data_IF_981135199951
#
_entry.id   IF_981135199951
#
_cell.length_a   1.000
_cell.length_b   1.000
_cell.length_c   1.000
_cell.angle_alpha   90.00
_cell.angle_beta   90.00
_cell.angle_gamma   90.00
#
_symmetry.space_group_name_H-M   'P 1'
#
loop_
_entity.id
_entity.type
_entity.pdbx_description
1 polymer ?
#
# COMPACT_ATOMS: atom_id res chain seq x y z
N UNK A 1 0.24 -37.84 -31.17
CA UNK A 1 -0.97 -36.82 -31.12
C UNK A 1 -0.27 -35.87 -30.12
N UNK A 2 -0.69 -34.59 -30.32
CA UNK A 2 -0.02 -33.74 -29.43
C UNK A 2 -1.21 -32.84 -28.84
N UNK A 3 -1.44 -33.50 -27.54
CA UNK A 3 -2.13 -32.51 -26.61
C UNK A 3 -2.01 -31.06 -26.65
N UNK A 4 -2.05 -30.04 -27.25
CA UNK A 4 -1.88 -28.69 -26.80
C UNK A 4 -2.69 -28.46 -25.51
N UNK A 5 -2.26 -28.19 -24.63
CA UNK A 5 -3.19 -27.36 -23.21
C UNK A 5 -2.86 -26.10 -23.55
N UNK A 6 -4.73 -25.92 -24.00
CA UNK A 6 -4.56 -24.39 -24.60
C UNK A 6 -4.74 -23.72 -22.52
N UNK A 7 -3.44 -22.88 -22.22
CA UNK A 7 -3.62 -22.09 -21.20
C UNK A 7 -4.47 -21.25 -21.26
N UNK A 8 -5.49 -20.83 -20.97
CA UNK A 8 -6.46 -19.59 -21.41
C UNK A 8 -5.70 -18.42 -20.68
N UNK A 9 -5.16 -17.44 -21.75
CA UNK A 9 -4.80 -15.88 -20.94
C UNK A 9 -5.85 -15.53 -20.12
N UNK A 10 -5.03 -15.02 -19.02
CA UNK A 10 -5.38 -14.82 -17.52
C UNK A 10 -7.25 -14.12 -17.36
N UNK A 11 -7.51 -14.58 -16.89
CA UNK A 11 -9.11 -13.85 -16.33
C UNK A 11 -8.75 -12.41 -15.81
N UNK A 12 -9.81 -11.64 -16.12
CA UNK A 12 -9.79 -9.73 -15.53
C UNK A 12 -10.03 -9.90 -13.87
N UNK A 13 -10.04 -11.09 -13.55
CA UNK A 13 -10.35 -10.78 -12.16
C UNK A 13 -8.98 -11.06 -11.22
N UNK A 14 -7.95 -11.51 -12.32
CA UNK A 14 -6.54 -11.29 -11.27
C UNK A 14 -5.98 -9.74 -11.47
N UNK A 15 -5.96 -8.60 -12.71
CA UNK A 15 -6.30 -7.48 -12.50
C UNK A 15 -6.43 -6.83 -11.86
N UNK A 16 -7.85 -6.62 -11.19
CA UNK A 16 -8.86 -6.17 -10.39
C UNK A 16 -8.06 -6.46 -9.17
N UNK A 17 -8.14 -7.59 -8.54
CA UNK A 17 -7.92 -8.22 -7.37
C UNK A 17 -5.99 -7.70 -7.27
N UNK A 18 -5.57 -7.17 -7.68
CA UNK A 18 -4.23 -6.53 -7.55
C UNK A 18 -3.97 -4.81 -7.57
N UNK A 19 -5.03 -4.55 -8.52
CA UNK A 19 -5.10 -3.36 -8.37
C UNK A 19 -5.98 -2.73 -7.26
N UNK A 20 -7.18 -3.49 -6.52
CA UNK A 20 -7.62 -3.34 -5.35
C UNK A 20 -6.68 -3.55 -3.95
N UNK A 21 -5.41 -5.13 -3.87
CA UNK A 21 -4.55 -4.70 -2.95
C UNK A 21 -3.62 -3.93 -3.04
N UNK A 22 -3.22 -3.71 -4.32
CA UNK A 22 -2.62 -2.04 -4.18
C UNK A 22 -2.89 -0.26 -3.60
N UNK A 23 -4.42 -0.49 -4.24
CA UNK A 23 -5.17 0.57 -3.56
C UNK A 23 -5.38 0.68 -2.28
N UNK A 24 -5.50 -0.73 -1.78
CA UNK A 24 -5.43 -0.90 -0.09
C UNK A 24 -3.90 -0.43 0.61
N UNK A 25 -3.41 -0.72 -0.33
CA UNK A 25 -1.69 -0.12 0.49
C UNK A 25 -1.26 1.04 0.50
N UNK A 26 -1.90 1.65 -0.75
CA UNK A 26 -1.84 3.04 -0.85
C UNK A 26 -2.57 4.04 0.13
N UNK A 27 -4.06 3.83 0.31
CA UNK A 27 -4.80 4.27 1.34
C UNK A 27 -4.51 4.44 3.12
N UNK A 28 -3.57 3.07 3.10
CA UNK A 28 -3.47 2.81 4.46
C UNK A 28 -2.23 3.71 4.67
N UNK A 29 -1.56 3.82 3.28
CA UNK A 29 0.44 4.53 3.86
C UNK A 29 -0.19 6.08 3.99
N UNK A 30 -1.25 6.31 2.87
CA UNK A 30 -1.82 8.16 2.93
C UNK A 30 -2.84 8.22 4.47
N UNK A 31 -3.17 7.52 4.54
CA UNK A 31 -4.01 7.61 6.50
C UNK A 31 -2.80 7.80 7.40
N UNK A 32 -1.63 6.76 7.30
CA UNK A 32 -0.85 6.85 8.25
C UNK A 32 -0.24 8.26 8.11
N UNK A 33 0.02 8.91 6.87
CA UNK A 33 0.63 10.31 6.41
C UNK A 33 0.26 11.19 7.43
N UNK A 34 -1.50 11.39 7.06
CA UNK A 34 -1.99 12.46 7.39
C UNK A 34 -2.52 12.23 8.80
N UNK A 35 -2.32 11.06 9.80
CA UNK A 35 -2.23 10.79 10.80
C UNK A 35 -0.79 11.57 11.85
N UNK A 36 0.17 11.79 11.25
CA UNK A 36 1.50 11.97 11.45
C UNK A 36 1.72 13.42 11.52
N UNK A 37 1.47 13.86 10.08
CA UNK A 37 1.94 15.03 9.32
C UNK A 37 0.98 16.51 9.21
N UNK A 38 1.26 17.42 10.02
CA UNK A 38 0.96 18.46 10.50
C UNK A 38 -0.86 17.84 11.27
N UNK A 39 -1.45 17.07 11.56
CA UNK A 39 -2.56 16.08 11.86
C UNK A 39 -4.14 17.50 12.11
N UNK A 40 -3.80 18.87 12.72
CA UNK A 40 -4.78 19.75 12.88
C UNK A 40 -4.39 20.55 11.64
N UNK A 41 -3.96 20.43 10.95
CA UNK A 41 -4.19 21.44 9.74
C UNK A 41 -5.61 20.61 8.69
N UNK A 42 -6.13 21.76 8.07
CA UNK A 42 -7.35 21.07 7.42
C UNK A 42 -6.67 20.62 6.11
N UNK A 43 -7.33 19.51 5.83
CA UNK A 43 -7.33 18.64 4.70
C UNK A 43 -7.48 19.60 3.02
N UNK A 44 -6.83 19.44 1.96
CA UNK A 44 -7.24 19.67 1.17
C UNK A 44 -7.13 18.90 0.28
N UNK A 45 -8.60 19.40 -0.70
CA UNK A 45 -9.21 17.72 -1.71
C UNK A 45 -7.86 17.72 -2.81
N UNK A 46 -7.21 18.72 -2.98
CA UNK A 46 -6.17 18.81 -4.47
C UNK A 46 -4.75 17.89 -3.61
N UNK A 47 -4.34 18.23 -2.47
CA UNK A 47 -3.32 17.56 -1.98
C UNK A 47 -3.76 16.62 -1.50
N UNK A 48 -4.68 15.98 -1.03
CA UNK A 48 -5.10 14.83 -0.86
C UNK A 48 -5.26 13.83 -2.26
N UNK A 49 -5.83 14.66 -3.61
CA UNK A 49 -5.45 13.85 -4.37
C UNK A 49 -3.96 12.99 -5.27
N UNK A 50 -3.19 14.52 -5.16
CA UNK A 50 -1.62 14.49 -5.34
C UNK A 50 -1.09 14.00 -4.53
N UNK A 51 -1.11 13.72 -2.92
CA UNK A 51 -0.75 12.75 -1.82
C UNK A 51 -1.17 11.13 -2.42
N UNK A 52 -2.26 11.14 -2.83
CA UNK A 52 -2.75 9.68 -3.56
C UNK A 52 -1.86 8.87 -4.22
N UNK A 53 -1.99 10.12 -5.55
CA UNK A 53 -1.23 10.45 -6.77
C UNK A 53 0.33 9.57 -6.75
N UNK A 54 0.98 10.51 -5.44
CA UNK A 54 2.52 10.07 -5.55
C UNK A 54 2.37 8.78 -4.82
N UNK A 55 2.17 8.61 -3.69
CA UNK A 55 2.07 6.84 -3.09
C UNK A 55 1.76 5.93 -4.24
N UNK A 56 0.78 6.44 -4.84
CA UNK A 56 0.17 4.98 -6.08
C UNK A 56 0.97 4.81 -6.63
N UNK A 57 2.23 6.24 -7.40
CA UNK A 57 3.37 6.19 -8.47
C UNK A 57 4.51 5.41 -7.51
N UNK A 58 4.72 5.45 -6.37
CA UNK A 58 6.05 5.04 -5.42
C UNK A 58 5.50 3.92 -5.49
N UNK A 59 4.51 2.82 -5.37
CA UNK A 59 4.06 1.46 -5.30
C UNK A 59 4.06 1.09 -6.92
N UNK A 60 3.96 1.63 -7.77
CA UNK A 60 3.92 1.51 -9.32
C UNK A 60 5.51 1.24 -9.51
N UNK A 61 6.75 1.03 -8.67
CA UNK A 61 7.80 1.42 -8.93
C UNK A 61 8.07 2.64 -9.75
N UNK A 62 7.51 3.57 -9.71
CA UNK A 62 8.04 4.55 -10.02
C UNK A 62 7.80 4.81 -11.64
N UNK A 63 6.94 4.04 -11.98
CA UNK A 63 6.63 3.90 -13.49
C UNK A 63 5.34 4.77 -13.97
N UNK A 64 5.18 5.18 -14.73
CA UNK A 64 4.07 5.42 -15.81
C UNK A 64 3.25 4.94 -16.25
N UNK A 65 3.85 3.50 -16.78
CA UNK A 65 3.34 2.14 -17.17
C UNK A 65 2.96 1.31 -16.20
N UNK A 66 3.31 1.36 -14.80
CA UNK A 66 2.40 0.75 -14.03
C UNK A 66 1.39 0.43 -13.35
N UNK A 67 0.36 0.80 -14.05
CA UNK A 67 -0.87 0.82 -13.74
C UNK A 67 -1.33 1.82 -12.37
N UNK A 68 -0.18 2.75 -12.02
CA UNK A 68 -0.42 3.62 -10.98
C UNK A 68 -1.87 4.55 -11.19
N UNK A 69 -1.87 4.70 -12.10
CA UNK A 69 -2.92 5.33 -12.82
C UNK A 69 -4.31 4.71 -12.03
N UNK A 70 -4.58 3.45 -12.82
CA UNK A 70 -5.62 2.71 -11.98
C UNK A 70 -5.85 2.62 -10.44
N UNK A 71 -4.60 2.18 -9.68
CA UNK A 71 -4.69 2.03 -8.36
C UNK A 71 -4.97 3.35 -7.92
N UNK A 72 -4.28 4.67 -8.33
CA UNK A 72 -4.39 5.90 -7.71
C UNK A 72 -6.58 6.47 -7.96
N UNK A 73 -6.92 6.38 -9.17
CA UNK A 73 -8.63 6.14 -9.76
C UNK A 73 -8.71 5.11 -8.81
N UNK A 74 -8.90 4.69 -8.57
CA UNK A 74 -9.67 3.37 -7.23
C UNK A 74 -9.45 3.65 -6.09
N UNK A 75 -8.25 3.92 -5.87
CA UNK A 75 -7.92 4.85 -4.21
C UNK A 75 -8.83 5.79 -4.18
N UNK A 76 -9.03 6.95 -4.93
CA UNK A 76 -9.86 8.17 -4.72
C UNK A 76 -11.13 7.81 -4.53
N UNK A 77 -12.14 6.84 -6.01
CA UNK A 77 -13.24 6.60 -5.64
C UNK A 77 -13.51 6.11 -4.68
N UNK A 78 -13.03 4.75 -3.75
CA UNK A 78 -13.15 4.45 -2.59
C UNK A 78 -13.50 5.07 -1.65
N UNK A 79 -12.34 6.19 -1.08
CA UNK A 79 -12.42 6.96 -0.58
C UNK A 79 -13.78 8.35 -0.48
N UNK A 80 -13.92 8.55 -1.88
CA UNK A 80 -15.03 9.23 -2.02
C UNK A 80 -14.65 11.01 -1.90
N UNK A 81 -15.33 11.95 -1.38
CA UNK A 81 -15.47 13.02 -1.45
C UNK A 81 -15.06 13.44 -0.31
N UNK A 82 -13.90 14.10 0.02
CA UNK A 82 -13.06 14.97 1.13
C UNK A 82 -14.24 16.30 1.99
N UNK A 83 -14.31 15.80 2.98
CA UNK A 83 -15.73 17.11 3.81
C UNK A 83 -14.79 18.08 3.69
N UNK A 84 -15.86 19.09 3.67
CA UNK A 84 -14.80 20.17 3.96
C UNK A 84 -14.92 20.79 5.45
N UNK A 85 -13.94 21.44 5.87
CA UNK A 85 -12.96 21.86 6.97
C UNK A 85 -12.96 20.89 8.16
N UNK A 86 -12.69 19.73 8.00
CA UNK A 86 -11.95 18.46 8.73
C UNK A 86 -10.75 18.22 8.30
N UNK A 87 -10.18 18.28 10.05
CA UNK A 87 -8.45 18.32 9.86
C UNK A 87 -8.20 16.87 9.49
N UNK A 88 -6.69 16.67 9.42
CA UNK A 88 -5.78 15.77 8.71
C UNK A 88 -6.06 14.18 9.23
N UNK A 89 -6.01 14.36 10.97
CA UNK A 89 -6.34 13.66 11.90
C UNK A 89 -7.50 12.57 11.85
N UNK A 90 -8.46 14.00 11.67
CA UNK A 90 -9.90 12.87 11.34
C UNK A 90 -10.47 12.46 10.37
N UNK A 91 -9.84 13.18 8.98
CA UNK A 91 -9.98 12.64 7.60
C UNK A 91 -9.21 10.71 7.68
N UNK A 92 -7.95 11.04 8.44
CA UNK A 92 -7.16 9.54 8.07
C UNK A 92 -8.14 9.01 8.57
N UNK A 93 -8.92 8.80 9.67
CA UNK A 93 -9.69 7.75 10.07
C UNK A 93 -10.30 6.85 8.73
N UNK A 94 -11.37 8.15 7.74
CA UNK A 94 -12.26 7.85 7.23
C UNK A 94 -11.38 6.93 5.92
N UNK A 95 -9.97 7.63 6.08
CA UNK A 95 -8.99 6.29 5.02
C UNK A 95 -8.84 5.49 5.22
N UNK A 96 -8.48 5.28 6.28
CA UNK A 96 -8.15 4.00 6.98
C UNK A 96 -9.22 3.21 6.71
N UNK A 97 -10.52 3.53 7.42
CA UNK A 97 -11.64 2.72 6.71
C UNK A 97 -11.93 1.95 5.52
N UNK A 98 -11.77 2.69 4.53
CA UNK A 98 -11.81 2.53 2.94
C UNK A 98 -10.59 2.09 2.69
N UNK A 99 -9.76 1.84 3.36
CA UNK A 99 -8.05 0.71 2.98
C UNK A 99 -9.02 -0.56 3.89
N UNK A 100 -9.30 -0.41 4.63
CA UNK A 100 -10.69 -1.81 5.20
C UNK A 100 -10.86 -2.40 4.71
N UNK A 101 -12.09 -1.54 3.68
CA UNK A 101 -12.80 -1.89 2.91
C UNK A 101 -12.49 -2.52 1.93
N UNK A 102 -11.49 -2.47 1.31
CA UNK A 102 -10.50 -3.07 -0.14
C UNK A 102 -9.69 -4.54 0.78
N UNK A 103 -9.88 -4.61 1.71
CA UNK A 103 -9.22 -6.23 2.69
C UNK A 103 -7.69 -5.70 3.13
N UNK A 104 -7.23 -4.26 3.20
CA UNK A 104 -6.16 -3.73 3.79
C UNK A 104 -6.04 -4.26 5.38
N UNK A 105 -5.12 -5.29 6.15
CA UNK A 105 -4.90 -5.55 7.31
C UNK A 105 -3.54 -5.75 7.83
N UNK A 106 -3.85 -4.34 8.90
CA UNK A 106 -3.19 -4.34 9.57
C UNK A 106 -2.15 -4.80 10.43
N UNK A 107 -2.71 -6.14 10.76
CA UNK A 107 -2.29 -6.61 11.64
C UNK A 107 -1.31 -7.77 11.15
N UNK A 108 -1.69 -8.12 9.82
CA UNK A 108 -0.43 -8.45 8.53
C UNK A 108 0.93 -7.77 8.77
N UNK A 109 0.75 -6.88 8.41
CA UNK A 109 1.78 -5.82 8.08
C UNK A 109 2.50 -5.32 9.54
N UNK A 110 1.96 -4.86 10.63
CA UNK A 110 2.37 -4.90 11.98
C UNK A 110 3.48 -5.88 12.47
N UNK A 111 2.91 -7.36 12.39
CA UNK A 111 3.63 -8.52 12.54
C UNK A 111 4.46 -8.61 11.34
N UNK A 112 5.05 -8.17 10.91
CA UNK A 112 6.54 -8.18 9.52
C UNK A 112 7.76 -7.45 10.11
N UNK A 113 7.59 -6.65 11.17
CA UNK A 113 8.47 -6.23 11.87
C UNK A 113 9.16 -6.65 13.86
N UNK A 114 8.77 -7.41 14.09
CA UNK A 114 8.76 -7.96 15.35
C UNK A 114 9.85 -9.00 15.04
N UNK A 115 10.54 -9.99 14.51
CA UNK A 115 11.52 -10.68 14.74
C UNK A 115 12.66 -10.13 14.42
N UNK A 116 13.29 -9.97 15.51
CA UNK A 116 14.98 -9.45 15.26
C UNK A 116 15.50 -10.60 14.20
N UNK A 117 16.21 -10.28 13.40
CA UNK A 117 17.25 -11.66 12.87
C UNK A 117 18.49 -11.77 13.84
N UNK A 118 18.24 -12.25 15.10
CA UNK A 118 19.55 -12.96 15.81
C UNK A 118 20.95 -13.56 14.90
N UNK A 119 21.66 -12.73 14.95
CA UNK A 119 22.59 -13.21 14.36
C UNK A 119 23.22 -14.14 14.44
N UNK A 120 23.27 -15.67 14.00
CA UNK A 120 23.86 -16.87 13.99
C UNK A 120 25.16 -16.80 14.43
N UNK A 121 25.86 -17.27 15.87
CA UNK A 121 26.80 -17.29 16.10
C UNK A 121 27.84 -17.65 14.87
N UNK A 122 29.01 -17.17 14.78
CA UNK A 122 29.74 -17.07 13.70
C UNK A 122 30.15 -18.29 14.34
N UNK A 123 30.79 -19.64 13.43
CA UNK A 123 31.87 -20.64 14.14
C UNK A 123 33.29 -19.74 14.34
N UNK A 124 33.66 -19.86 15.66
CA UNK A 124 34.50 -19.54 16.38
C UNK A 124 36.16 -19.74 15.18
N UNK A 125 36.24 -19.33 14.54
CA UNK A 125 38.05 -19.30 13.93
C UNK A 125 38.65 -19.48 15.09
N UNK A 126 38.66 -19.97 16.10
CA UNK A 126 39.75 -20.49 17.11
C UNK A 126 40.96 -21.84 16.42
N UNK A 127 42.11 -21.07 16.22
CA UNK A 127 43.30 -21.95 15.95
C UNK A 127 43.57 -22.75 15.75
N UNK A 128 44.24 -22.47 14.07
CA UNK A 128 45.40 -23.26 13.91
C UNK A 128 46.40 -22.56 14.49
N UNK A 129 47.05 -23.64 15.29
CA UNK A 129 48.60 -23.34 15.62
C UNK A 129 48.99 -23.91 17.21
N UNK A 130 49.97 -25.10 17.04
CA UNK A 130 50.64 -25.88 17.36
C UNK A 130 50.76 -27.40 17.03
#
# INVERSE_FOLDING_TARGET
MAQITDRRLGSPQGVASEHESKAAEVLATVAGVLATEDPKDAVDSIEFAVLVGAKAYAQAGRSCYGGGVNVSRLALQTVGRVPAGVSREEFSVAVAQAARALGYDWAADDNRRVIPTIPAPRPGQGRAAR
#
